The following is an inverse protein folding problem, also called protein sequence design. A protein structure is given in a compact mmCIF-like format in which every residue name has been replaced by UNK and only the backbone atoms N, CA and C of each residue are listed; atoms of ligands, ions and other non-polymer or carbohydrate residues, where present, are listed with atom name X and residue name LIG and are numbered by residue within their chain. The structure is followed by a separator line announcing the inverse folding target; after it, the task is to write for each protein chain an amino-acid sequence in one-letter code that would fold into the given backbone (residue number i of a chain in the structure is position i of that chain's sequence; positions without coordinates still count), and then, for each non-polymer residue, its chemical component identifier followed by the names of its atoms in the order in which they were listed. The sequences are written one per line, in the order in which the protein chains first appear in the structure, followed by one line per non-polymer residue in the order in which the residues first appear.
data_IF_593130025494
#
_entry.id   IF_593130025494
#
_cell.length_a   1.000
_cell.length_b   1.000
_cell.length_c   1.000
_cell.angle_alpha   90.00
_cell.angle_beta   90.00
_cell.angle_gamma   90.00
#
_symmetry.space_group_name_H-M   'P 1'
#
loop_
_entity.id
_entity.type
_entity.pdbx_description
1 polymer ?
#
# COMPACT_ATOMS: atom_id res chain seq x y z
N UNK A 1 -18.29 111.24 -42.01
CA UNK A 1 -18.60 109.90 -41.81
C UNK A 1 -18.29 109.16 -40.60
N UNK A 2 -19.91 108.66 -39.86
CA UNK A 2 -19.63 108.39 -39.26
C UNK A 2 -18.38 106.98 -38.99
N UNK A 3 -17.70 107.09 -37.58
CA UNK A 3 -17.09 106.05 -37.44
C UNK A 3 -17.34 104.85 -37.46
N UNK A 4 -16.41 103.70 -38.19
CA UNK A 4 -16.60 102.14 -38.29
C UNK A 4 -16.13 101.49 -37.03
N UNK A 5 -17.49 101.47 -36.09
CA UNK A 5 -16.78 100.88 -34.89
C UNK A 5 -16.30 99.27 -34.78
N UNK A 6 -15.52 98.95 -33.91
CA UNK A 6 -15.19 97.45 -33.93
C UNK A 6 -16.34 96.45 -34.33
N UNK A 7 -16.08 95.76 -35.64
CA UNK A 7 -16.94 95.16 -36.39
C UNK A 7 -17.02 92.92 -35.38
N UNK A 8 -16.18 93.10 -34.41
CA UNK A 8 -15.78 91.59 -33.84
C UNK A 8 -15.31 91.54 -32.34
N UNK A 9 -15.75 90.19 -32.06
CA UNK A 9 -15.25 90.10 -30.75
C UNK A 9 -13.15 90.06 -30.16
N UNK A 10 -12.81 90.19 -29.79
CA UNK A 10 -10.92 90.42 -29.25
C UNK A 10 -11.12 89.74 -27.66
N UNK A 11 -10.73 88.41 -27.90
CA UNK A 11 -10.37 88.08 -26.75
C UNK A 11 -8.83 88.03 -25.94
N UNK A 12 -9.08 88.47 -24.34
CA UNK A 12 -8.67 88.83 -24.01
C UNK A 12 -7.58 88.33 -22.72
N UNK A 13 -8.18 87.30 -22.47
CA UNK A 13 -7.40 86.07 -21.91
C UNK A 13 -8.24 86.09 -20.43
N UNK A 14 -7.90 85.74 -18.95
CA UNK A 14 -8.20 86.31 -17.48
C UNK A 14 -8.69 87.52 -17.69
N UNK A 15 -9.57 87.72 -16.91
CA UNK A 15 -9.77 88.93 -16.10
C UNK A 15 -8.91 89.41 -15.26
N UNK A 16 -8.48 91.26 -15.40
CA UNK A 16 -7.75 91.47 -14.59
C UNK A 16 -8.20 93.21 -14.15
N UNK A 17 -8.08 93.40 -13.06
CA UNK A 17 -8.47 94.85 -12.50
C UNK A 17 -8.08 95.92 -12.48
N UNK A 18 -6.85 95.94 -13.58
CA UNK A 18 -6.29 97.39 -13.90
C UNK A 18 -6.34 97.42 -15.37
N UNK A 19 -6.44 96.05 -15.99
CA UNK A 19 -6.80 96.54 -17.49
C UNK A 19 -7.85 97.08 -17.95
N UNK A 20 -8.30 97.65 -19.24
CA UNK A 20 -8.92 98.48 -19.59
C UNK A 20 -9.93 97.55 -20.83
N UNK A 21 -11.01 97.07 -20.97
CA UNK A 21 -11.57 96.46 -21.95
C UNK A 21 -12.67 96.85 -22.23
N UNK A 22 -12.18 97.10 -24.10
CA UNK A 22 -13.49 97.88 -25.05
C UNK A 22 -14.69 96.87 -25.34
N UNK A 23 -15.43 98.03 -25.71
CA UNK A 23 -16.99 96.85 -26.27
C UNK A 23 -15.91 96.01 -27.48
N UNK A 24 -17.01 94.55 -26.99
CA UNK A 24 -16.67 93.44 -27.62
C UNK A 24 -15.38 92.61 -27.04
N UNK A 25 -14.78 93.22 -26.27
CA UNK A 25 -13.42 92.08 -25.41
C UNK A 25 -13.96 91.21 -24.56
N UNK A 26 -13.20 89.78 -25.00
CA UNK A 26 -14.38 88.98 -23.92
C UNK A 26 -12.46 88.61 -23.12
N UNK A 27 -13.14 87.93 -21.77
CA UNK A 27 -12.45 87.60 -20.56
C UNK A 27 -13.10 86.33 -20.24
N UNK A 28 -12.43 85.47 -19.26
CA UNK A 28 -12.40 84.57 -18.85
C UNK A 28 -12.45 85.09 -17.40
N UNK A 29 -13.34 84.29 -16.81
CA UNK A 29 -13.41 84.73 -15.18
C UNK A 29 -14.69 83.56 -14.98
N UNK A 30 -13.97 82.99 -13.32
CA UNK A 30 -14.85 82.02 -12.43
C UNK A 30 -15.65 81.55 -13.45
N UNK A 31 -15.22 80.41 -14.25
CA UNK A 31 -15.53 79.42 -14.79
C UNK A 31 -16.74 79.51 -16.12
N UNK A 32 -16.70 81.09 -16.32
CA UNK A 32 -17.73 81.17 -17.38
C UNK A 32 -16.94 82.74 -18.46
N UNK A 33 -17.03 82.53 -19.36
CA UNK A 33 -16.67 83.63 -20.21
C UNK A 33 -17.72 84.99 -20.23
N UNK A 34 -17.46 85.82 -20.47
CA UNK A 34 -17.94 87.52 -20.50
C UNK A 34 -17.24 88.07 -21.64
N UNK A 35 -18.37 88.95 -22.00
CA UNK A 35 -18.20 90.03 -23.45
C UNK A 35 -18.13 91.54 -22.56
N UNK A 36 -17.34 92.56 -22.66
CA UNK A 36 -17.77 93.88 -22.17
C UNK A 36 -18.50 94.70 -23.17
N UNK A 37 -19.63 95.30 -22.64
CA UNK A 37 -20.59 95.63 -22.82
C UNK A 37 -20.16 97.79 -23.28
N UNK A 38 -19.09 97.80 -22.36
CA UNK A 38 -18.69 99.24 -22.67
C UNK A 38 -17.31 99.09 -22.34
N UNK A 39 -16.29 100.27 -22.72
CA UNK A 39 -15.21 100.44 -21.93
C UNK A 39 -15.70 100.39 -20.79
N UNK A 40 -14.83 99.41 -19.63
CA UNK A 40 -14.77 99.30 -18.27
C UNK A 40 -13.05 98.62 -17.79
N UNK A 41 -12.99 99.55 -16.71
CA UNK A 41 -11.56 99.27 -15.82
C UNK A 41 -12.26 98.65 -14.53
N UNK A 42 -11.60 98.00 -14.12
CA UNK A 42 -11.63 96.90 -12.61
C UNK A 42 -13.36 96.99 -12.37
N UNK A 43 -14.25 96.97 -13.06
CA UNK A 43 -15.58 96.43 -12.62
C UNK A 43 -15.49 94.85 -13.23
N UNK A 44 -15.61 94.17 -11.98
CA UNK A 44 -15.52 92.87 -12.17
C UNK A 44 -16.69 91.58 -13.06
N UNK A 45 -16.27 90.94 -14.09
CA UNK A 45 -17.21 90.49 -14.32
C UNK A 45 -18.45 89.51 -13.34
N UNK A 46 -19.59 89.86 -13.76
CA UNK A 46 -20.82 89.57 -13.25
C UNK A 46 -21.59 89.31 -14.32
N UNK A 47 -22.85 88.53 -14.00
CA UNK A 47 -24.15 88.07 -14.58
C UNK A 47 -25.05 89.21 -14.37
N UNK A 48 -25.42 90.02 -15.48
CA UNK A 48 -26.37 90.92 -15.79
C UNK A 48 -25.78 91.90 -15.06
N UNK A 49 -24.48 92.78 -15.19
CA UNK A 49 -24.17 94.05 -15.03
C UNK A 49 -24.65 95.12 -16.43
N UNK A 50 -23.81 96.38 -16.23
CA UNK A 50 -23.72 97.38 -17.35
C UNK A 50 -22.90 97.49 -18.04
N UNK A 51 -21.51 96.78 -17.67
CA UNK A 51 -20.15 96.58 -18.02
C UNK A 51 -20.12 95.10 -18.90
N UNK A 52 -21.13 94.09 -18.63
CA UNK A 52 -20.45 92.52 -18.79
C UNK A 52 -21.67 92.02 -19.32
N UNK A 53 -21.59 91.17 -20.63
CA UNK A 53 -22.65 89.93 -20.64
C UNK A 53 -21.84 89.00 -20.65
N UNK A 54 -22.57 87.77 -20.09
CA UNK A 54 -22.27 86.12 -20.21
C UNK A 54 -21.95 85.73 -21.43
N UNK A 55 -20.99 84.82 -22.00
CA UNK A 55 -21.05 84.88 -23.15
C UNK A 55 -21.02 83.13 -23.11
N UNK A 56 -20.53 82.05 -22.06
CA UNK A 56 -20.79 80.85 -21.95
C UNK A 56 -20.62 80.94 -20.72
N UNK A 57 -21.05 79.18 -20.25
CA UNK A 57 -20.90 79.25 -18.85
C UNK A 57 -20.12 77.30 -18.87
N UNK A 58 -19.11 77.04 -18.08
CA UNK A 58 -19.17 75.23 -18.11
C UNK A 58 -19.85 74.74 -16.58
N UNK A 59 -20.49 74.22 -16.89
CA UNK A 59 -20.91 72.91 -16.02
C UNK A 59 -20.81 71.55 -15.83
N UNK A 60 -19.67 71.19 -15.93
CA UNK A 60 -19.10 70.02 -15.31
C UNK A 60 -19.09 69.60 -14.41
N UNK A 61 -19.74 68.43 -13.51
CA UNK A 61 -19.36 67.23 -12.29
C UNK A 61 -18.11 66.88 -12.45
N UNK A 62 -17.40 67.36 -11.93
CA UNK A 62 -16.11 66.73 -11.46
C UNK A 62 -16.33 65.24 -10.78
N UNK A 63 -15.49 64.20 -10.72
CA UNK A 63 -15.29 63.08 -9.86
C UNK A 63 -15.09 63.72 -8.72
N UNK A 64 -15.85 63.50 -7.46
CA UNK A 64 -14.98 64.26 -6.48
C UNK A 64 -14.57 62.72 -5.25
N UNK A 65 -14.31 61.66 -6.14
CA UNK A 65 -13.93 60.49 -4.88
C UNK A 65 -14.12 59.26 -5.17
N UNK A 66 -13.57 58.57 -4.90
CA UNK A 66 -13.63 56.79 -5.43
C UNK A 66 -13.06 56.16 -4.53
N UNK A 67 -13.79 55.30 -4.34
CA UNK A 67 -14.25 54.26 -2.72
C UNK A 67 -14.03 52.38 -3.14
N UNK A 68 -12.68 52.16 -3.05
CA UNK A 68 -13.45 50.32 -2.88
C UNK A 68 -13.88 49.29 -2.25
N UNK A 69 -14.47 48.22 -2.42
CA UNK A 69 -15.41 47.54 -1.74
C UNK A 69 -15.39 47.37 -0.37
N UNK A 70 -13.83 47.22 0.44
CA UNK A 70 -14.04 47.16 1.16
C UNK A 70 -13.52 48.55 2.75
N UNK A 71 -13.48 49.60 1.83
CA UNK A 71 -13.45 51.01 1.97
C UNK A 71 -14.15 51.79 2.89
N UNK A 72 -14.49 51.84 3.47
CA UNK A 72 -15.61 52.91 4.35
C UNK A 72 -15.74 54.24 3.81
N UNK A 73 -14.66 55.32 3.31
CA UNK A 73 -14.82 56.50 3.44
C UNK A 73 -14.35 56.27 1.55
N UNK A 74 -14.57 57.22 0.89
CA UNK A 74 -14.16 57.86 -0.19
C UNK A 74 -13.07 58.67 -0.05
N UNK A 75 -11.82 58.34 -1.46
CA UNK A 75 -10.65 58.68 -1.31
C UNK A 75 -10.78 59.99 -2.61
N UNK A 76 -10.08 60.94 -2.35
CA UNK A 76 -9.79 62.40 -3.39
C UNK A 76 -8.43 62.75 -3.31
N UNK A 77 -8.19 63.14 -4.78
CA UNK A 77 -7.35 63.59 -5.28
C UNK A 77 -6.44 62.83 -6.19
N UNK A 78 -5.24 62.63 -6.17
CA UNK A 78 -4.34 61.25 -6.93
C UNK A 78 -4.51 60.05 -5.74
N UNK A 79 -5.15 59.09 -6.39
CA UNK A 79 -5.58 58.21 -5.50
C UNK A 79 -4.75 57.17 -6.25
N UNK A 80 -4.05 55.96 -5.42
CA UNK A 80 -3.65 55.37 -5.77
C UNK A 80 -4.80 53.57 -4.74
N UNK A 81 -5.07 52.93 -5.61
CA UNK A 81 -5.45 51.44 -5.08
C UNK A 81 -5.23 50.33 -5.61
N UNK A 82 -5.26 49.85 -4.17
CA UNK A 82 -4.48 48.32 -4.05
C UNK A 82 -5.38 47.25 -3.56
N UNK A 83 -4.52 46.12 -3.90
CA UNK A 83 -5.65 44.76 -3.61
C UNK A 83 -6.74 45.01 -2.62
N UNK A 84 -5.94 45.14 -1.91
CA UNK A 84 -6.57 45.25 -0.49
C UNK A 84 -7.76 46.36 -0.60
N UNK A 85 -7.61 47.41 -0.96
CA UNK A 85 -8.90 48.64 -1.00
C UNK A 85 -10.05 47.79 -1.71
N UNK A 86 -9.70 47.10 -3.20
CA UNK A 86 -10.72 46.43 -3.97
C UNK A 86 -11.57 45.26 -3.01
N UNK A 87 -10.62 44.60 -2.05
CA UNK A 87 -10.93 43.22 -1.77
C UNK A 87 -10.74 42.19 -2.46
N UNK A 88 -9.46 41.93 -3.32
CA UNK A 88 -8.92 41.45 -3.56
C UNK A 88 -8.66 39.90 -2.66
N UNK A 89 -8.45 38.53 -3.03
CA UNK A 89 -8.42 37.57 -2.17
C UNK A 89 -6.67 37.72 -1.96
N UNK A 90 -6.24 37.32 -0.83
CA UNK A 90 -5.24 37.47 0.12
C UNK A 90 -4.18 35.93 -0.59
N UNK A 91 -3.36 36.27 -1.07
CA UNK A 91 -2.39 34.97 -1.79
C UNK A 91 -1.53 34.58 -0.89
N UNK A 92 -1.88 35.29 0.03
CA UNK A 92 -0.38 34.53 1.87
C UNK A 92 -1.28 34.64 3.08
N UNK A 93 -0.98 33.35 3.51
CA UNK A 93 -2.04 33.28 4.73
C UNK A 93 -3.12 33.16 5.01
N UNK A 94 -3.98 33.04 3.48
CA UNK A 94 -5.58 33.07 3.74
C UNK A 94 -5.98 31.65 4.11
N UNK A 95 -7.36 32.13 4.50
CA UNK A 95 -8.27 30.56 4.31
C UNK A 95 -9.20 30.70 3.34
N UNK A 96 -9.17 29.14 2.69
CA UNK A 96 -10.61 28.88 2.04
C UNK A 96 -11.88 28.69 2.78
N UNK A 97 -12.83 28.78 2.75
CA UNK A 97 -13.69 28.34 3.30
C UNK A 97 -14.97 27.69 2.78
N UNK A 98 -14.57 27.41 1.09
CA UNK A 98 -15.75 26.76 0.15
C UNK A 98 -14.82 25.73 -0.87
N UNK A 99 -15.45 25.04 -1.71
CA UNK A 99 -14.75 24.63 -2.68
C UNK A 99 -14.06 25.22 -3.61
N UNK A 100 -13.20 24.91 -4.19
CA UNK A 100 -12.02 25.42 -4.76
C UNK A 100 -11.75 24.56 -6.37
N UNK A 101 -11.76 25.03 -7.12
CA UNK A 101 -11.43 24.24 -8.31
C UNK A 101 -9.88 25.23 -8.74
N UNK A 102 -8.52 24.14 -8.57
CA UNK A 102 -7.77 24.20 -9.94
C UNK A 102 -7.77 24.02 -11.31
N UNK A 103 -7.99 24.91 -12.07
CA UNK A 103 -7.80 24.43 -13.33
C UNK A 103 -5.97 23.81 -14.06
N UNK A 104 -5.04 24.07 -13.23
CA UNK A 104 -3.35 23.69 -13.33
C UNK A 104 -2.93 22.98 -12.31
N UNK A 105 -1.96 22.96 -12.31
CA UNK A 105 -0.68 22.52 -11.58
C UNK A 105 -0.49 23.10 -10.53
N UNK A 106 -1.12 22.56 -8.96
CA UNK A 106 -1.06 23.15 -7.89
C UNK A 106 0.22 22.29 -6.76
N UNK A 107 1.64 22.97 -6.63
CA UNK A 107 2.48 22.70 -5.78
C UNK A 107 2.13 23.16 -4.18
N UNK A 108 2.42 21.98 -3.45
CA UNK A 108 2.17 22.52 -2.18
C UNK A 108 3.12 21.81 -1.18
N UNK A 109 3.66 22.48 -0.77
CA UNK A 109 5.11 22.17 0.02
C UNK A 109 4.68 21.31 1.50
N UNK A 110 3.92 21.42 2.35
CA UNK A 110 3.22 21.06 3.60
C UNK A 110 1.59 21.02 3.49
N UNK A 111 0.83 19.95 3.86
CA UNK A 111 -0.48 19.56 3.41
C UNK A 111 -0.93 18.97 4.99
N UNK A 112 -1.29 19.48 5.41
CA UNK A 112 -2.16 19.10 6.85
C UNK A 112 -3.76 18.86 6.64
N UNK A 113 -3.76 17.63 6.38
CA UNK A 113 -5.49 17.35 6.81
C UNK A 113 -5.74 17.00 7.85
N UNK A 114 -6.47 17.97 8.87
CA UNK A 114 -7.03 17.43 10.35
C UNK A 114 -7.80 16.34 10.39
N UNK A 115 -8.76 16.31 9.78
CA UNK A 115 -10.03 15.99 10.09
C UNK A 115 -11.29 15.29 8.60
N UNK A 116 -10.59 15.35 7.50
CA UNK A 116 -11.34 14.50 6.20
C UNK A 116 -10.62 13.86 5.76
N UNK A 117 -11.29 13.55 4.63
CA UNK A 117 -10.39 12.03 3.79
C UNK A 117 -10.50 12.53 2.60
N UNK A 118 -9.64 12.51 1.76
CA UNK A 118 -9.68 12.57 0.27
C UNK A 118 -10.39 11.41 -0.12
N UNK A 119 -11.72 11.47 -0.22
CA UNK A 119 -12.71 10.81 -1.00
C UNK A 119 -12.85 10.57 -2.75
N UNK A 120 -12.01 11.09 -3.28
CA UNK A 120 -12.07 10.89 -4.74
C UNK A 120 -11.13 11.96 -5.36
N UNK A 121 -10.00 10.97 -5.93
CA UNK A 121 -9.36 11.33 -7.12
C UNK A 121 -9.61 11.17 -8.68
N UNK A 122 -9.79 12.16 -9.82
CA UNK A 122 -10.20 12.34 -10.94
C UNK A 122 -9.40 10.84 -11.50
N UNK A 123 -10.05 11.03 -12.84
CA UNK A 123 -9.48 9.62 -13.60
C UNK A 123 -7.85 9.33 -13.77
N UNK A 124 -7.15 10.33 -13.66
CA UNK A 124 -6.04 10.29 -14.06
C UNK A 124 -4.90 10.59 -13.63
N UNK A 125 -5.13 10.63 -11.97
CA UNK A 125 -4.06 11.18 -11.02
C UNK A 125 -3.44 10.13 -10.71
N UNK A 126 -1.63 10.24 -10.63
CA UNK A 126 -0.78 8.94 -9.96
C UNK A 126 -0.12 9.87 -8.70
N UNK A 127 -0.90 9.19 -7.95
CA UNK A 127 -0.51 9.46 -6.04
C UNK A 127 0.64 8.87 -6.07
N UNK A 128 1.61 9.89 -6.52
CA UNK A 128 2.37 8.99 -5.92
C UNK A 128 3.90 10.07 -4.60
N UNK A 129 3.55 9.09 -3.60
CA UNK A 129 4.40 9.27 -2.84
C UNK A 129 5.85 9.41 -2.76
N UNK A 130 6.85 10.12 -2.80
CA UNK A 130 8.46 10.46 -2.70
C UNK A 130 8.36 10.31 -1.23
N UNK A 131 9.03 9.55 -0.14
CA UNK A 131 9.60 9.80 1.16
C UNK A 131 9.01 8.20 1.97
N UNK A 132 9.58 8.56 3.24
CA UNK A 132 9.03 7.82 3.99
C UNK A 132 7.63 8.19 4.60
N UNK A 133 7.06 7.69 4.80
CA UNK A 133 5.85 7.49 5.17
C UNK A 133 5.66 7.15 6.82
N UNK A 134 5.86 8.17 8.03
CA UNK A 134 5.94 8.14 9.56
C UNK A 134 4.44 7.86 9.75
N UNK A 135 3.47 7.11 10.19
CA UNK A 135 2.66 6.76 11.09
C UNK A 135 2.80 7.03 12.50
N UNK A 136 2.68 7.91 13.08
CA UNK A 136 2.83 7.80 14.92
C UNK A 136 1.83 7.44 15.68
N UNK A 137 2.06 6.85 16.55
CA UNK A 137 1.60 6.56 17.37
C UNK A 137 -0.41 6.00 17.40
N UNK A 138 -0.95 5.67 17.03
CA UNK A 138 -2.75 5.55 16.19
C UNK A 138 -2.93 5.51 15.36
N UNK A 139 -2.18 6.14 14.58
CA UNK A 139 -2.78 6.23 12.92
C UNK A 139 -2.04 5.81 12.11
N UNK A 140 -3.30 4.90 10.96
CA UNK A 140 -2.60 3.71 10.19
C UNK A 140 -2.64 4.35 8.81
N UNK A 141 -2.07 4.01 7.64
CA UNK A 141 -1.93 4.77 6.72
C UNK A 141 -2.84 3.14 5.70
N UNK A 142 -4.14 3.65 5.88
CA UNK A 142 -5.34 2.75 5.29
C UNK A 142 -5.45 3.42 3.77
N UNK A 143 -4.63 2.32 2.91
CA UNK A 143 -4.58 2.58 1.32
C UNK A 143 -6.17 1.62 1.15
N UNK A 144 -7.37 2.20 1.56
CA UNK A 144 -8.68 2.04 0.64
C UNK A 144 -8.43 2.02 -0.68
N UNK A 145 -7.75 1.44 -1.90
CA UNK A 145 -7.71 1.26 -2.76
C UNK A 145 -8.60 0.21 -3.37
N UNK A 146 -9.84 0.38 -3.52
CA UNK A 146 -10.56 -0.51 -4.21
C UNK A 146 -10.31 -0.49 -5.69
N UNK A 147 -9.23 -0.80 -6.27
CA UNK A 147 -8.47 -0.83 -7.79
C UNK A 147 -9.49 -1.47 -8.71
N UNK A 148 -10.80 -1.19 -9.26
CA UNK A 148 -11.06 -1.67 -10.37
C UNK A 148 -10.47 -1.75 -11.23
N UNK A 149 -10.73 -3.03 -12.14
CA UNK A 149 -9.62 -3.49 -13.39
C UNK A 149 -10.07 -2.66 -14.46
N UNK A 150 -9.61 -2.27 -14.81
CA UNK A 150 -9.03 -1.39 -16.01
C UNK A 150 -7.77 -1.55 -17.24
N UNK A 151 -7.82 -3.16 -17.59
CA UNK A 151 -6.53 -3.46 -18.65
C UNK A 151 -5.26 -3.32 -18.60
N UNK A 152 -4.28 -2.60 -17.17
CA UNK A 152 -3.37 -2.35 -17.36
C UNK A 152 -2.39 -2.56 -15.84
N UNK A 153 -1.94 -3.35 -15.47
CA UNK A 153 -1.42 -3.77 -14.39
C UNK A 153 -0.76 -2.51 -13.56
N UNK A 154 -1.15 -2.06 -12.39
CA UNK A 154 -0.71 -1.27 -11.07
C UNK A 154 0.13 -2.08 -10.49
N UNK A 155 1.16 -1.66 -10.49
CA UNK A 155 2.25 -2.12 -9.62
C UNK A 155 2.90 -0.96 -7.86
N UNK A 156 2.04 -1.62 -7.22
CA UNK A 156 3.06 -0.58 -5.65
C UNK A 156 4.17 -1.45 -5.58
N UNK A 157 5.10 -0.23 -6.04
CA UNK A 157 6.43 -0.23 -5.52
C UNK A 157 7.29 0.67 -3.96
N UNK A 158 7.95 -0.33 -3.40
CA UNK A 158 8.35 -0.45 -1.76
C UNK A 158 9.38 -0.26 -2.06
N UNK A 159 10.50 0.92 -2.21
CA UNK A 159 12.03 1.14 -1.76
C UNK A 159 11.92 0.87 -0.38
N UNK A 160 12.45 0.16 0.55
CA UNK A 160 13.11 0.37 1.49
C UNK A 160 12.33 0.46 2.84
N UNK A 161 10.79 0.12 2.41
CA UNK A 161 9.95 0.54 3.50
C UNK A 161 9.15 -1.17 3.72
N UNK A 162 9.24 -1.63 5.06
CA UNK A 162 8.40 -2.68 5.56
C UNK A 162 6.62 -1.97 5.33
N UNK A 163 5.78 -2.72 4.59
CA UNK A 163 4.32 -2.38 5.35
C UNK A 163 3.98 -3.45 5.96
N UNK A 164 3.50 -2.90 7.38
CA UNK A 164 2.99 -3.54 8.09
C UNK A 164 1.25 -3.67 7.81
N UNK A 165 0.58 -4.94 7.74
CA UNK A 165 -0.45 -4.89 7.76
C UNK A 165 -0.85 -5.03 9.49
N UNK A 166 -1.50 -4.23 9.96
CA UNK A 166 -2.11 -4.27 11.09
C UNK A 166 -3.75 -4.40 10.95
N UNK A 167 -4.67 -5.94 10.96
CA UNK A 167 -5.91 -5.57 11.44
C UNK A 167 -6.32 -5.88 12.34
N UNK A 168 -7.37 -5.52 13.04
CA UNK A 168 -8.01 -5.20 14.26
C UNK A 168 -8.64 -6.67 14.33
N UNK A 169 -8.68 -7.63 13.27
CA UNK A 169 -9.46 -8.29 13.29
C UNK A 169 -9.08 -10.21 13.16
N UNK A 170 -7.63 -10.00 13.58
CA UNK A 170 -6.63 -11.36 13.95
C UNK A 170 -6.54 -12.12 12.54
N UNK A 171 -6.26 -11.97 10.84
CA UNK A 171 -6.07 -12.10 9.91
C UNK A 171 -5.71 -11.27 9.31
N UNK A 172 -3.84 -11.12 9.54
CA UNK A 172 -3.46 -10.12 7.94
C UNK A 172 -3.21 -10.87 6.91
N UNK A 173 -4.11 -10.42 5.65
CA UNK A 173 -4.31 -11.25 4.49
C UNK A 173 -4.13 -10.00 3.37
N UNK A 174 -2.78 -11.19 2.61
CA UNK A 174 -2.77 -9.93 1.65
C UNK A 174 -3.27 -10.70 0.12
N UNK A 175 -4.64 -10.05 -0.19
CA UNK A 175 -4.75 -10.73 -1.16
C UNK A 175 -4.28 -10.01 -2.49
N UNK A 176 -3.29 -10.68 -3.41
CA UNK A 176 -3.19 -10.15 -4.96
C UNK A 176 -3.68 -11.13 -6.21
N UNK A 177 -4.51 -9.72 -6.19
CA UNK A 177 -4.66 -10.42 -7.84
C UNK A 177 -4.01 -9.86 -8.68
N UNK A 178 -3.62 -11.47 -9.61
CA UNK A 178 -2.62 -11.01 -10.55
C UNK A 178 -1.06 -9.60 -10.49
N UNK A 179 -0.30 -10.37 -9.91
CA UNK A 179 1.50 -10.12 -9.90
C UNK A 179 1.22 -8.31 -9.36
N UNK A 180 1.47 -8.94 -7.84
CA UNK A 180 1.52 -6.98 -7.07
C UNK A 180 2.41 -6.93 -6.16
N UNK A 181 3.28 -7.41 -5.68
CA UNK A 181 4.53 -7.58 -5.17
C UNK A 181 5.92 -7.49 -5.62
N UNK A 182 6.32 -6.61 -6.71
CA UNK A 182 7.95 -6.24 -7.11
C UNK A 182 8.82 -5.81 -5.91
N UNK A 183 9.57 -6.20 -5.02
CA UNK A 183 10.24 -5.88 -4.41
C UNK A 183 11.83 -5.09 -4.89
N UNK A 184 12.45 -4.44 -5.01
CA UNK A 184 13.60 -3.73 -5.02
C UNK A 184 14.71 -4.55 -3.99
N UNK A 185 14.14 -5.01 -3.02
CA UNK A 185 14.95 -6.00 -2.09
C UNK A 185 15.48 -7.36 -2.79
N UNK A 186 16.60 -8.26 -2.24
CA UNK A 186 16.83 -9.52 -2.80
C UNK A 186 15.56 -10.39 -2.01
N UNK A 187 14.98 -10.09 -1.23
CA UNK A 187 14.15 -10.85 -0.49
C UNK A 187 13.08 -10.69 0.19
N UNK A 188 12.01 -10.97 0.23
CA UNK A 188 10.74 -10.69 0.58
C UNK A 188 10.23 -11.80 1.81
N UNK A 189 10.23 -11.22 3.35
CA UNK A 189 10.08 -11.69 4.34
C UNK A 189 8.59 -11.86 4.74
N UNK A 190 7.90 -12.90 5.20
CA UNK A 190 6.72 -12.91 5.87
C UNK A 190 6.66 -13.09 7.15
N UNK A 191 6.47 -12.03 7.97
CA UNK A 191 6.48 -12.17 9.21
C UNK A 191 5.36 -12.20 9.79
N UNK A 192 5.43 -13.36 10.66
CA UNK A 192 4.22 -14.12 11.34
C UNK A 192 4.68 -13.68 13.12
N UNK A 193 4.34 -12.53 13.55
CA UNK A 193 4.22 -12.37 14.94
C UNK A 193 3.28 -12.46 15.75
N UNK A 194 3.32 -14.07 16.70
CA UNK A 194 2.53 -14.07 17.31
C UNK A 194 3.12 -13.91 19.46
N UNK A 195 2.18 -13.32 20.29
CA UNK A 195 2.88 -13.42 21.54
C UNK A 195 4.07 -13.90 21.67
N UNK A 196 4.41 -15.20 21.90
CA UNK A 196 5.20 -15.83 22.14
C UNK A 196 6.51 -16.32 21.48
N UNK A 197 6.19 -16.38 20.00
CA UNK A 197 6.53 -16.80 18.76
C UNK A 197 7.15 -15.72 17.32
N UNK A 198 7.92 -15.50 17.06
CA UNK A 198 7.94 -14.91 15.55
C UNK A 198 8.34 -16.19 14.66
N UNK A 199 7.80 -16.60 13.83
CA UNK A 199 7.96 -17.39 12.66
C UNK A 199 8.33 -16.73 11.75
N UNK A 200 9.40 -17.01 10.58
CA UNK A 200 9.30 -16.10 9.66
C UNK A 200 9.82 -17.11 8.09
N UNK A 201 9.18 -16.69 7.29
CA UNK A 201 9.61 -17.63 5.66
C UNK A 201 10.47 -16.58 4.94
N UNK A 202 11.32 -17.09 4.28
CA UNK A 202 12.00 -15.82 3.53
C UNK A 202 12.08 -16.09 2.14
N UNK A 203 11.33 -15.58 1.16
CA UNK A 203 11.68 -15.59 -0.29
C UNK A 203 12.06 -14.61 -0.47
N UNK A 204 14.13 -15.49 -1.12
CA UNK A 204 14.47 -14.76 -1.78
C UNK A 204 14.77 -15.10 -3.48
N UNK A 205 15.54 -14.08 -4.03
CA UNK A 205 15.38 -14.61 -5.57
C UNK A 205 16.32 -15.66 -6.06
N UNK A 206 16.51 -16.56 -5.05
CA UNK A 206 16.93 -17.83 -5.26
C UNK A 206 16.51 -18.85 -4.08
N UNK A 207 16.01 -18.44 -3.33
CA UNK A 207 15.38 -19.50 -1.92
C UNK A 207 14.17 -19.46 -1.07
N UNK A 208 13.25 -20.11 -1.39
CA UNK A 208 12.17 -20.14 0.33
C UNK A 208 13.42 -20.95 1.59
N UNK A 209 13.11 -20.23 2.68
CA UNK A 209 14.02 -20.33 3.89
C UNK A 209 13.48 -19.98 4.63
N UNK A 210 13.32 -20.67 6.37
CA UNK A 210 13.41 -20.34 7.49
C UNK A 210 14.59 -19.50 8.22
N UNK A 211 14.29 -18.35 9.16
CA UNK A 211 15.48 -18.22 9.27
C UNK A 211 16.05 -18.52 10.44
N UNK A 212 15.14 -19.57 11.27
CA UNK A 212 15.84 -20.45 12.53
C UNK A 212 15.93 -21.56 12.15
N UNK A 213 17.03 -22.43 11.57
CA UNK A 213 17.05 -23.65 11.67
C UNK A 213 16.41 -24.51 11.94
N UNK A 214 16.06 -25.23 11.78
CA UNK A 214 15.29 -26.47 12.37
C UNK A 214 13.57 -25.87 12.94
N UNK A 215 13.30 -24.55 13.00
CA UNK A 215 12.45 -24.41 13.67
C UNK A 215 10.69 -24.38 13.70
N UNK A 216 10.80 -24.54 11.70
CA UNK A 216 9.54 -24.41 11.54
C UNK A 216 9.43 -25.27 10.42
N UNK A 217 8.71 -26.03 10.68
CA UNK A 217 7.51 -27.36 9.80
C UNK A 217 7.40 -26.18 7.79
N UNK A 218 7.30 -26.87 7.07
CA UNK A 218 6.81 -27.31 5.68
C UNK A 218 5.44 -27.62 5.51
N UNK A 219 4.53 -26.88 6.00
CA UNK A 219 3.02 -27.78 5.69
C UNK A 219 2.73 -27.98 7.22
N UNK A 220 1.57 -28.51 7.66
CA UNK A 220 1.33 -29.16 9.14
C UNK A 220 -0.05 -30.33 8.74
N UNK A 221 -0.18 -30.93 9.81
CA UNK A 221 -1.43 -32.46 9.94
C UNK A 221 -2.39 -32.06 9.05
N UNK A 222 -3.28 -30.90 9.38
CA UNK A 222 -4.43 -30.55 8.71
C UNK A 222 -4.22 -29.78 7.38
N UNK A 223 -3.00 -29.00 7.03
CA UNK A 223 -3.02 -28.53 5.90
C UNK A 223 -1.23 -28.92 5.09
N UNK A 224 -1.99 -30.15 4.57
CA UNK A 224 -0.93 -30.65 3.68
C UNK A 224 -0.78 -29.85 2.12
N UNK A 225 0.67 -30.10 1.68
CA UNK A 225 1.02 -29.85 0.47
C UNK A 225 0.67 -31.37 -0.70
N UNK A 226 -0.27 -30.82 -1.39
CA UNK A 226 -0.84 -31.68 -2.60
C UNK A 226 0.60 -32.74 -3.53
N UNK A 227 0.93 -31.96 -3.80
CA UNK A 227 2.78 -32.53 -4.51
C UNK A 227 3.67 -31.83 -4.44
N UNK A 228 4.84 -31.61 -4.32
CA UNK A 228 5.88 -31.31 -4.36
C UNK A 228 6.95 -31.62 -5.84
N UNK A 229 7.08 -30.63 -6.74
CA UNK A 229 7.95 -30.91 -8.09
C UNK A 229 8.95 -30.31 -7.82
N UNK A 230 10.21 -31.24 -7.91
CA UNK A 230 11.66 -30.59 -7.48
C UNK A 230 12.51 -31.55 -8.60
N UNK A 231 13.63 -31.15 -8.77
CA UNK A 231 14.56 -31.61 -9.81
C UNK A 231 15.54 -32.41 -9.50
N UNK A 232 15.84 -32.29 -8.08
CA UNK A 232 16.66 -33.44 -7.41
C UNK A 232 15.49 -33.92 -6.02
N UNK A 233 16.48 -34.76 -5.38
CA UNK A 233 15.72 -35.49 -4.13
C UNK A 233 15.86 -34.15 -2.87
N UNK A 234 14.81 -34.82 -1.58
CA UNK A 234 15.24 -34.15 -0.55
C UNK A 234 16.53 -34.30 0.13
N UNK A 235 17.26 -33.51 0.51
CA UNK A 235 18.52 -33.43 1.31
C UNK A 235 17.95 -33.65 2.65
N UNK A 236 18.52 -34.72 3.52
CA UNK A 236 18.28 -34.79 4.95
C UNK A 236 20.12 -34.79 5.95
N UNK A 237 20.28 -33.90 6.97
CA UNK A 237 21.26 -34.11 7.80
C UNK A 237 21.24 -35.15 8.04
N UNK A 238 23.03 -35.67 7.98
CA UNK A 238 23.08 -37.33 8.68
C UNK A 238 24.95 -36.94 8.85
N UNK A 239 25.47 -36.04 9.02
CA UNK A 239 26.49 -35.98 10.33
C UNK A 239 26.36 -36.68 11.44
N UNK A 240 27.49 -37.18 11.69
CA UNK A 240 27.86 -38.00 12.79
C UNK A 240 27.83 -37.06 13.97
N UNK A 241 28.16 -35.68 14.08
CA UNK A 241 28.42 -34.87 15.28
C UNK A 241 26.68 -34.30 15.29
N UNK A 242 25.96 -34.42 14.64
CA UNK A 242 24.78 -34.00 14.92
C UNK A 242 23.78 -34.89 15.69
N UNK A 243 24.20 -36.11 15.51
CA UNK A 243 23.71 -37.27 16.00
C UNK A 243 24.42 -38.27 17.26
N UNK A 244 23.30 -38.58 18.50
CA UNK A 244 24.21 -39.41 19.68
C UNK A 244 24.17 -41.16 19.52
N UNK A 245 24.29 -41.58 20.77
CA UNK A 245 23.69 -43.12 20.96
C UNK A 245 23.82 -43.94 19.51
N UNK A 246 24.75 -43.51 18.46
CA UNK A 246 25.29 -44.24 17.55
C UNK A 246 25.30 -45.86 17.66
N UNK A 247 24.50 -46.66 17.50
CA UNK A 247 24.55 -48.16 17.76
C UNK A 247 24.36 -48.96 16.17
N UNK A 248 24.94 -50.11 15.63
CA UNK A 248 24.56 -50.73 14.77
C UNK A 248 23.21 -51.33 14.60
N UNK A 249 22.64 -51.52 13.64
CA UNK A 249 21.21 -51.66 13.33
C UNK A 249 21.01 -53.79 13.46
N UNK A 250 20.29 -53.98 14.63
CA UNK A 250 20.55 -55.26 14.50
C UNK A 250 19.82 -56.28 13.38
N UNK A 251 20.62 -57.26 12.95
CA UNK A 251 19.70 -58.06 11.90
C UNK A 251 18.15 -58.82 12.27
N UNK A 252 18.36 -58.90 13.30
CA UNK A 252 16.95 -59.71 13.60
C UNK A 252 15.97 -59.00 14.04
N UNK A 253 16.28 -57.55 14.49
CA UNK A 253 15.55 -56.71 14.70
C UNK A 253 14.92 -55.87 13.44
N UNK A 254 15.80 -55.86 12.37
CA UNK A 254 15.58 -55.38 11.05
C UNK A 254 14.82 -56.18 9.77
N UNK A 255 14.95 -57.80 10.27
CA UNK A 255 14.26 -58.56 9.45
C UNK A 255 13.17 -58.72 10.47
N UNK A 256 12.31 -58.91 11.71
CA UNK A 256 11.39 -58.84 12.05
C UNK A 256 10.67 -57.73 11.88
N UNK A 257 11.13 -56.39 11.89
CA UNK A 257 10.75 -55.48 11.07
C UNK A 257 9.96 -55.45 9.20
N UNK A 258 11.07 -55.84 8.53
CA UNK A 258 10.67 -55.76 7.17
C UNK A 258 10.04 -56.92 6.34
N UNK A 259 10.28 -58.05 7.67
CA UNK A 259 9.24 -59.22 6.60
C UNK A 259 8.11 -58.84 7.61
N UNK A 260 7.95 -58.45 8.57
CA UNK A 260 6.42 -57.99 8.92
C UNK A 260 5.35 -57.18 8.00
N UNK A 261 6.23 -56.53 7.13
CA UNK A 261 5.61 -55.64 6.48
C UNK A 261 4.49 -56.34 5.73
N UNK A 262 3.26 -55.10 5.50
CA UNK A 262 2.44 -56.18 4.20
C UNK A 262 2.26 -54.91 2.95
N UNK A 263 3.32 -55.05 1.85
CA UNK A 263 2.92 -54.21 0.96
C UNK A 263 1.44 -54.49 0.28
N UNK A 264 0.70 -53.46 -0.04
CA UNK A 264 -0.86 -53.44 -0.36
C UNK A 264 -0.91 -52.51 -1.04
N UNK A 265 -1.71 -52.66 -2.48
CA UNK A 265 -2.46 -51.62 -3.17
C UNK A 265 -3.40 -51.24 -2.72
N UNK A 266 -4.28 -50.29 -2.79
CA UNK A 266 -5.23 -49.50 -2.38
C UNK A 266 -5.63 -47.67 -3.28
N UNK A 267 -6.72 -47.66 -3.58
CA UNK A 267 -7.21 -46.50 -4.00
C UNK A 267 -7.52 -45.36 -2.68
N UNK A 268 -6.97 -44.16 -2.80
CA UNK A 268 -7.91 -43.04 -1.98
C UNK A 268 -9.35 -42.89 -1.96
N UNK A 269 -10.11 -42.72 -0.96
CA UNK A 269 -11.30 -42.65 -0.81
C UNK A 269 -11.74 -40.92 -1.22
N UNK A 270 -10.94 -40.24 -1.36
CA UNK A 270 -10.92 -38.77 -1.94
C UNK A 270 -10.21 -38.85 -2.88
N UNK A 271 -9.70 -40.05 -3.53
CA UNK A 271 -8.54 -39.47 -4.75
C UNK A 271 -9.49 -39.44 -6.28
N UNK A 272 -9.37 -38.62 -6.39
CA UNK A 272 -10.34 -37.93 -7.89
C UNK A 272 -9.48 -38.43 -9.39
N UNK A 273 -8.14 -39.40 -9.23
CA UNK A 273 -7.43 -39.65 -10.00
C UNK A 273 -7.75 -41.28 -10.38
N UNK A 274 -8.55 -41.83 -9.69
CA UNK A 274 -8.66 -43.34 -10.15
C UNK A 274 -7.86 -44.13 -10.07
N UNK A 275 -6.91 -44.17 -9.74
CA UNK A 275 -5.66 -44.53 -10.05
C UNK A 275 -5.08 -45.79 -8.67
N UNK A 276 -4.53 -46.38 -8.81
CA UNK A 276 -4.04 -47.39 -7.92
C UNK A 276 -3.28 -47.05 -7.23
N UNK A 277 -2.87 -46.96 -5.51
CA UNK A 277 -1.38 -46.31 -5.20
C UNK A 277 -0.85 -48.41 -4.45
N UNK A 278 0.22 -48.01 -4.81
CA UNK A 278 0.73 -49.52 -3.98
C UNK A 278 1.88 -48.68 -2.76
N UNK A 279 1.65 -49.36 -1.46
CA UNK A 279 2.17 -48.44 -0.80
C UNK A 279 2.37 -49.67 0.92
N UNK A 280 2.46 -48.92 2.10
CA UNK A 280 1.93 -50.27 3.38
C UNK A 280 0.92 -49.26 4.17
N UNK A 281 0.33 -49.85 4.84
CA UNK A 281 -0.72 -49.39 5.36
C UNK A 281 -0.82 -49.31 7.23
N UNK A 282 -0.53 -47.77 7.47
CA UNK A 282 0.29 -47.52 8.80
C UNK A 282 0.05 -48.19 10.13
N UNK A 283 -1.56 -48.34 9.82
CA UNK A 283 -2.19 -49.75 11.28
C UNK A 283 -1.88 -51.24 11.29
N UNK A 284 -1.35 -51.46 9.96
CA UNK A 284 -0.78 -52.64 10.00
C UNK A 284 0.64 -52.73 10.53
N UNK A 285 1.61 -51.70 10.79
CA UNK A 285 2.27 -51.56 11.49
C UNK A 285 2.45 -51.62 13.01
N UNK A 286 1.47 -50.76 12.92
CA UNK A 286 0.97 -50.55 15.13
C UNK A 286 1.03 -51.73 15.34
N UNK A 287 0.02 -52.61 14.29
CA UNK A 287 -0.20 -54.07 14.76
C UNK A 287 1.27 -55.02 14.77
N UNK A 288 2.07 -54.92 13.72
CA UNK A 288 2.88 -55.25 14.05
C UNK A 288 3.90 -54.98 14.50
N UNK A 289 4.17 -53.94 15.49
CA UNK A 289 4.91 -53.53 16.53
C UNK A 289 4.47 -53.96 17.91
N UNK A 290 3.39 -54.16 18.14
CA UNK A 290 2.69 -55.17 19.38
C UNK A 290 3.35 -56.58 19.33
N UNK A 291 2.92 -57.22 17.91
CA UNK A 291 3.98 -58.69 18.03
C UNK A 291 5.44 -58.66 17.90
N UNK A 292 6.30 -57.54 17.65
CA UNK A 292 7.45 -57.61 17.75
C UNK A 292 8.33 -57.00 18.96
N UNK A 293 7.24 -56.97 19.77
CA UNK A 293 8.07 -56.08 21.33
C UNK A 293 8.23 -54.78 20.75
N UNK A 294 8.09 -53.95 20.08
CA UNK A 294 8.43 -52.78 19.52
C UNK A 294 6.80 -51.59 20.02
N UNK A 295 7.61 -50.40 19.82
CA UNK A 295 6.38 -49.36 20.26
C UNK A 295 6.74 -47.93 18.93
N UNK A 296 6.23 -46.71 19.17
CA UNK A 296 6.61 -45.86 18.34
C UNK A 296 7.66 -45.24 18.60
N UNK A 297 8.37 -45.60 19.75
CA UNK A 297 9.72 -44.59 20.01
C UNK A 297 10.57 -45.75 19.86
N UNK A 298 10.79 -47.01 19.20
CA UNK A 298 11.86 -47.45 19.16
C UNK A 298 11.97 -47.06 17.43
N UNK A 299 11.06 -46.78 16.27
CA UNK A 299 11.21 -46.41 15.37
C UNK A 299 9.93 -45.18 14.61
N UNK A 300 10.85 -44.46 14.22
CA UNK A 300 10.38 -43.08 13.80
C UNK A 300 9.76 -42.84 12.67
N UNK A 301 9.70 -43.81 12.02
CA UNK A 301 9.18 -44.22 10.57
C UNK A 301 7.59 -44.24 10.67
N UNK A 302 7.03 -44.38 11.95
CA UNK A 302 5.90 -44.49 12.47
C UNK A 302 4.96 -43.50 13.01
N UNK A 303 4.23 -42.59 12.37
CA UNK A 303 3.45 -41.57 12.98
C UNK A 303 2.00 -41.56 13.56
N UNK A 304 1.85 -41.27 14.57
CA UNK A 304 0.63 -41.56 15.20
C UNK A 304 0.38 -40.40 15.75
N UNK A 305 -0.77 -39.59 15.26
CA UNK A 305 -0.90 -37.77 15.99
C UNK A 305 -2.47 -37.95 16.20
N UNK A 306 -2.68 -37.12 17.37
CA UNK A 306 -4.27 -37.19 17.79
C UNK A 306 -4.67 -36.37 16.52
N UNK A 307 -5.96 -36.91 15.97
CA UNK A 307 -6.81 -36.20 15.35
C UNK A 307 -7.71 -34.61 15.64
N UNK A 308 -7.02 -33.38 15.05
CA UNK A 308 -7.55 -32.37 15.55
C UNK A 308 -9.20 -32.00 14.93
N UNK A 309 -9.96 -31.53 15.65
CA UNK A 309 -10.81 -30.55 15.49
C UNK A 309 -10.48 -29.04 15.55
N UNK A 310 -10.85 -28.79 13.87
CA UNK A 310 -10.07 -27.22 13.79
C UNK A 310 -11.54 -26.42 13.61
N UNK A 311 -12.18 -25.83 14.51
CA UNK A 311 -12.71 -24.59 14.05
C UNK A 311 -12.28 -23.41 13.96
N UNK A 312 -12.30 -23.24 12.81
CA UNK A 312 -11.64 -21.35 12.12
C UNK A 312 -12.60 -20.36 13.31
N UNK A 313 -11.60 -19.09 13.34
CA UNK A 313 -12.50 -18.13 13.65
C UNK A 313 -13.21 -17.53 13.06
N UNK A 314 -14.22 -17.02 13.21
CA UNK A 314 -15.13 -16.19 12.39
C UNK A 314 -15.38 -14.54 12.79
N UNK A 315 -15.45 -13.85 12.21
CA UNK A 315 -15.44 -12.48 12.52
C UNK A 315 -17.03 -12.37 11.55
N UNK A 316 -17.38 -11.10 12.28
CA UNK A 316 -18.45 -9.86 11.53
C UNK A 316 -17.65 -9.25 10.46
N UNK A 317 -18.89 -8.72 9.89
CA UNK A 317 -18.67 -7.90 8.89
C UNK A 317 -17.57 -6.62 9.80
N UNK A 318 -17.94 -5.95 10.71
CA UNK A 318 -17.25 -5.13 11.55
C UNK A 318 -15.55 -5.33 11.84
N UNK A 319 -15.82 -7.06 11.85
CA UNK A 319 -14.57 -7.48 12.22
C UNK A 319 -14.28 -8.02 14.10
N UNK A 320 -15.41 -7.88 14.16
CA UNK A 320 -15.72 -8.60 15.54
C UNK A 320 -16.08 -10.52 15.81
N UNK A 321 -14.46 -10.73 16.30
CA UNK A 321 -14.96 -12.50 16.65
C UNK A 321 -16.12 -12.43 17.13
N UNK A 322 -16.44 -13.42 16.27
CA UNK A 322 -18.12 -14.04 16.78
C UNK A 322 -17.91 -15.38 16.88
N UNK A 323 -17.26 -15.81 16.46
CA UNK A 323 -16.33 -17.54 17.11
C UNK A 323 -14.78 -17.47 17.17
N UNK A 324 -14.39 -17.72 18.19
CA UNK A 324 -13.35 -17.93 18.47
C UNK A 324 -12.82 -19.04 17.67
N UNK A 325 -11.54 -19.30 17.25
CA UNK A 325 -10.52 -20.48 17.06
C UNK A 325 -10.09 -21.61 17.69
N UNK A 326 -11.13 -22.67 17.74
CA UNK A 326 -10.84 -24.08 18.95
C UNK A 326 -9.96 -25.44 17.88
N UNK A 327 -9.18 -25.20 18.58
CA UNK A 327 -8.66 -26.97 18.42
C UNK A 327 -8.43 -27.47 19.62
N UNK A 328 -9.31 -28.45 19.37
CA UNK A 328 -9.73 -29.55 20.44
C UNK A 328 -8.76 -31.12 19.95
N UNK A 329 -8.36 -31.91 20.31
CA UNK A 329 -8.20 -33.09 20.01
C UNK A 329 -9.88 -33.92 20.50
N UNK A 330 -10.07 -34.85 18.80
CA UNK A 330 -10.36 -36.12 18.95
C UNK A 330 -10.42 -36.77 19.86
N UNK A 331 -11.01 -37.05 20.87
CA UNK A 331 -10.45 -38.33 22.26
C UNK A 331 -10.72 -39.47 21.02
N UNK A 332 -9.85 -40.41 20.89
CA UNK A 332 -9.78 -42.02 20.74
C UNK A 332 -9.78 -41.84 18.88
N UNK A 333 -9.22 -40.75 18.27
CA UNK A 333 -9.25 -40.59 16.51
C UNK A 333 -7.74 -39.92 16.81
N UNK A 334 -6.89 -40.82 15.46
CA UNK A 334 -5.59 -40.51 15.23
C UNK A 334 -5.74 -40.20 13.53
N UNK A 335 -4.75 -39.26 12.94
CA UNK A 335 -4.25 -39.26 12.00
C UNK A 335 -2.68 -39.61 12.06
N UNK A 336 -2.76 -41.26 10.48
CA UNK A 336 -1.87 -41.97 10.92
C UNK A 336 -0.96 -41.99 9.75
N UNK A 337 0.44 -41.44 9.61
CA UNK A 337 1.40 -41.44 8.20
C UNK A 337 2.62 -42.01 8.55
N UNK A 338 3.34 -42.12 7.24
CA UNK A 338 4.46 -42.95 7.36
C UNK A 338 5.86 -41.97 6.89
N UNK A 339 7.36 -42.13 7.39
CA UNK A 339 8.24 -41.47 7.06
C UNK A 339 9.03 -42.67 6.28
N UNK A 340 8.29 -42.75 5.16
CA UNK A 340 8.86 -43.94 3.93
C UNK A 340 10.22 -44.04 3.94
N UNK A 341 11.37 -43.08 4.19
CA UNK A 341 13.10 -43.14 3.61
C UNK A 341 13.29 -43.98 5.30
N UNK A 342 12.68 -43.47 6.07
CA UNK A 342 13.06 -44.22 7.71
C UNK A 342 13.25 -45.72 7.54
N UNK A 343 12.90 -46.50 6.69
CA UNK A 343 12.30 -47.85 5.96
C UNK A 343 14.05 -48.04 5.28
N UNK A 344 14.51 -47.53 4.46
CA UNK A 344 15.85 -47.47 4.15
C UNK A 344 16.95 -48.16 4.57
N UNK A 345 17.44 -47.46 5.86
CA UNK A 345 18.04 -48.51 6.44
C UNK A 345 18.05 -49.77 7.17
N UNK A 346 16.60 -50.34 7.64
CA UNK A 346 16.28 -51.75 7.74
C UNK A 346 16.57 -52.49 6.46
N UNK A 347 15.93 -51.71 5.43
CA UNK A 347 15.86 -52.43 4.43
C UNK A 347 17.53 -52.78 3.65
N UNK A 348 18.35 -52.24 3.68
CA UNK A 348 19.83 -52.35 3.87
C UNK A 348 20.09 -53.87 4.84
N UNK A 349 20.08 -52.96 5.77
CA UNK A 349 20.23 -53.97 6.71
C UNK A 349 19.92 -55.79 6.46
N UNK A 350 18.63 -55.75 5.96
CA UNK A 350 18.37 -56.80 5.42
C UNK A 350 18.70 -58.18 4.79
N UNK A 351 19.41 -56.49 3.53
CA UNK A 351 19.94 -57.59 2.35
C UNK A 351 21.76 -57.74 2.55
N UNK A 352 22.23 -56.91 3.31
CA UNK A 352 23.54 -57.10 3.99
C UNK A 352 23.06 -58.69 4.81
N UNK A 353 21.98 -58.81 5.52
CA UNK A 353 21.78 -60.04 6.33
C UNK A 353 21.17 -61.26 5.53
N UNK A 354 20.87 -60.81 4.46
CA UNK A 354 20.10 -62.03 3.17
C UNK A 354 21.81 -62.63 2.88
N UNK A 355 22.87 -61.78 2.25
CA UNK A 355 24.12 -61.88 1.53
C UNK A 355 24.46 -62.98 2.41
N UNK A 356 25.37 -62.57 3.99
CA UNK A 356 25.88 -63.24 4.47
C UNK A 356 24.95 -65.00 4.67
N UNK A 357 23.60 -65.21 4.91
CA UNK A 357 22.96 -66.53 4.86
C UNK A 357 23.32 -67.15 2.91
N UNK A 358 22.96 -66.32 2.38
CA UNK A 358 23.41 -67.01 1.27
C UNK A 358 25.33 -67.51 1.16
N UNK A 359 25.87 -66.57 1.62
CA UNK A 359 27.33 -67.44 1.08
C UNK A 359 27.47 -68.28 2.29
N UNK A 360 26.71 -68.54 3.48
CA UNK A 360 27.11 -69.64 4.55
C UNK A 360 26.32 -70.83 3.69
N UNK A 361 25.07 -70.74 3.28
CA UNK A 361 24.73 -71.76 2.50
C UNK A 361 25.79 -72.01 1.16
N UNK A 362 25.73 -71.20 0.43
CA UNK A 362 27.34 -71.64 -0.51
C UNK A 362 27.92 -72.80 -0.20
N UNK A 363 28.74 -72.29 0.81
CA UNK A 363 29.99 -73.02 1.40
C UNK A 363 29.13 -74.28 2.18
N UNK A 364 27.97 -74.59 2.48
CA UNK A 364 27.45 -75.61 2.98
C UNK A 364 27.00 -76.80 1.86
N UNK A 365 26.27 -76.07 0.97
CA UNK A 365 26.25 -76.81 -0.26
C UNK A 365 27.50 -77.43 -0.60
N UNK A 366 28.69 -76.72 -1.09
CA UNK A 366 29.60 -77.47 -1.92
C UNK A 366 30.55 -78.24 -0.60
N UNK A 367 30.44 -78.49 0.63
CA UNK A 367 30.66 -79.31 1.68
C UNK A 367 30.02 -80.31 1.84
N UNK A 368 28.55 -80.09 1.22
CA UNK A 368 28.09 -81.60 1.21
C UNK A 368 28.47 -82.03 -0.71
N UNK A 369 28.50 -81.47 -1.42
CA UNK A 369 29.39 -81.99 -3.12
C UNK A 369 30.21 -82.31 -2.99
N UNK A 370 31.33 -81.92 -1.62
CA UNK A 370 32.66 -82.70 -1.47
C UNK A 370 32.65 -83.27 -0.62
N UNK A 371 31.56 -83.95 -0.38
CA UNK A 371 31.27 -85.57 1.20
C UNK A 371 30.80 -86.53 0.31
N UNK A 372 29.77 -85.68 -0.79
CA UNK A 372 29.00 -86.63 -1.59
C UNK A 372 29.61 -86.99 -3.05
N UNK A 373 30.49 -86.67 -3.57
CA UNK A 373 31.31 -86.93 -4.72
C UNK A 373 32.37 -87.22 -4.34
N UNK A 374 32.98 -87.43 -3.10
CA UNK A 374 34.20 -88.34 -2.82
C UNK A 374 33.33 -90.11 -2.36
N UNK A 375 33.16 -90.76 -3.52
CA UNK A 375 33.70 -92.22 -3.74
C UNK A 375 34.32 -92.63 -4.43
#
# INVERSE_FOLDING_TARGET
MNDAGRIGFVIKGEYENTAAYDFLDVVYYNSASYVAKKLTVGNVPQENNEFWQVLTKCTGSEVTGVKGKNETEYRTGNVEITPDNIGALSLTGGTVNGETTFNADVTVDNLNISRDRITSLGERNLFELKGCVEADNGDYLNILNYLYEYEEAYNIRINGIGIKFIDYDGVNTLYAYSGMIITESVDFVFVVDNTDKRTNYVLSGDSLYVIESGAIDLGRAARKWKNIYATNGTIQTSDRNEKNTIEELSSEKAQQLIYGLKPSTYKMNAGTSGRTHWGIISQDIEALFEEIGMTSLDFAGFIKSPKMHIEEEECDENGKITKERVEEVIEGEYDYSLRYDEFIAPIIKVIQSQREEIEVLKQQVQNLINTAGGV
#
